data_IF_796724686158
#
_entry.id   IF_796724686158
#
_cell.length_a   1.000
_cell.length_b   1.000
_cell.length_c   1.000
_cell.angle_alpha   90.00
_cell.angle_beta   90.00
_cell.angle_gamma   90.00
#
_symmetry.space_group_name_H-M   'P 1'
#
loop_
_entity.id
_entity.type
_entity.pdbx_description
1 polymer ?
#
# COMPACT_ATOMS: atom_id res chain seq x y z
N UNK A 1 12.40 7.85 8.95
CA UNK A 1 13.17 7.78 7.32
C UNK A 1 11.67 8.11 6.01
N UNK A 2 12.07 9.60 5.72
CA UNK A 2 11.04 10.17 5.25
C UNK A 2 11.33 9.71 3.58
N UNK A 3 12.15 9.21 3.55
CA UNK A 3 12.16 8.24 1.59
C UNK A 3 11.06 7.34 1.82
N UNK A 4 11.90 6.21 2.78
CA UNK A 4 11.29 5.09 3.11
C UNK A 4 9.83 5.05 3.02
N UNK A 5 9.14 6.62 3.86
CA UNK A 5 7.89 6.36 3.86
C UNK A 5 7.30 6.82 2.68
N UNK A 6 7.88 8.41 2.46
CA UNK A 6 7.26 8.20 0.67
C UNK A 6 7.49 7.10 -0.48
N UNK A 7 8.08 6.15 -0.25
CA UNK A 7 8.27 5.38 -1.23
C UNK A 7 7.29 4.24 -0.93
N UNK A 8 7.08 3.99 0.33
CA UNK A 8 6.23 2.51 0.97
C UNK A 8 4.22 2.86 0.83
N UNK A 9 4.83 4.65 1.00
CA UNK A 9 3.21 4.80 0.85
C UNK A 9 2.90 5.02 -0.70
N UNK A 10 3.52 5.23 -1.57
CA UNK A 10 3.55 5.15 -3.23
C UNK A 10 3.14 4.08 -3.39
N UNK A 11 3.98 2.83 -3.31
CA UNK A 11 3.44 1.38 -3.31
C UNK A 11 2.16 0.56 -3.29
N UNK A 12 1.82 1.67 -1.81
CA UNK A 12 0.37 1.38 -0.99
C UNK A 12 -0.51 2.08 -2.20
N UNK A 13 -0.43 3.21 -2.49
CA UNK A 13 -1.42 4.10 -3.21
C UNK A 13 -1.75 3.30 -4.63
N UNK A 14 -0.23 2.69 -5.13
CA UNK A 14 -0.63 2.28 -6.90
C UNK A 14 -0.99 1.04 -6.43
N UNK A 15 -1.00 -0.04 -5.14
CA UNK A 15 -1.24 -1.62 -5.69
C UNK A 15 -3.09 -1.07 -4.96
N UNK A 16 -3.01 -0.08 -4.28
CA UNK A 16 -4.77 0.32 -3.77
C UNK A 16 -5.36 0.58 -5.38
N UNK A 17 -4.94 1.90 -5.92
CA UNK A 17 -5.54 2.35 -7.16
C UNK A 17 -5.81 0.48 -8.22
N UNK A 18 -4.40 0.01 -8.33
CA UNK A 18 -4.40 -1.13 -9.41
C UNK A 18 -5.78 -2.34 -8.79
N UNK A 19 -5.80 -2.80 -7.55
CA UNK A 19 -6.90 -3.59 -6.94
C UNK A 19 -8.44 -2.82 -6.92
N UNK A 20 -8.58 -1.50 -7.01
CA UNK A 20 -9.95 -0.68 -7.20
C UNK A 20 -9.93 -1.28 -8.48
N UNK A 21 -9.25 -0.84 -9.63
CA UNK A 21 -9.47 -1.23 -11.08
C UNK A 21 -9.69 -2.90 -11.34
N UNK A 22 -8.83 -3.82 -10.21
CA UNK A 22 -9.68 -5.19 -10.94
C UNK A 22 -11.05 -5.09 -10.11
N UNK A 23 -11.18 -4.55 -9.23
CA UNK A 23 -12.98 -4.52 -8.89
C UNK A 23 -14.20 -4.27 -9.25
N UNK A 24 -13.35 -3.08 -9.94
CA UNK A 24 -14.27 -2.14 -11.31
C UNK A 24 -14.41 -2.44 -12.34
N UNK A 25 -13.29 -2.75 -12.92
CA UNK A 25 -13.03 -3.15 -14.63
C UNK A 25 -12.48 -4.51 -14.74
N UNK A 26 -12.44 -5.23 -13.92
CA UNK A 26 -11.71 -6.42 -14.29
C UNK A 26 -10.37 -6.26 -14.88
N UNK A 27 -9.82 -5.18 -14.33
CA UNK A 27 -8.60 -5.28 -15.18
C UNK A 27 -7.50 -4.81 -14.35
N UNK A 28 -6.11 -5.47 -14.49
CA UNK A 28 -4.90 -5.42 -13.78
C UNK A 28 -3.93 -4.69 -14.14
N UNK A 29 -3.36 -3.81 -14.13
CA UNK A 29 -2.74 -2.68 -14.54
C UNK A 29 -1.08 -2.98 -14.66
N UNK A 30 -0.96 -3.70 -13.21
CA UNK A 30 0.35 -4.19 -12.89
C UNK A 30 1.00 -5.10 -13.78
N UNK A 31 -0.91 -6.23 -13.99
CA UNK A 31 0.01 -7.56 -15.04
C UNK A 31 -0.06 -6.87 -16.52
N UNK A 32 -1.07 -5.60 -16.76
CA UNK A 32 -1.14 -5.11 -17.82
C UNK A 32 0.56 -4.54 -18.53
N UNK A 33 0.82 -4.10 -17.68
CA UNK A 33 2.09 -3.38 -18.26
C UNK A 33 3.67 -4.14 -18.09
N UNK A 34 3.76 -5.21 -16.64
CA UNK A 34 4.53 -5.86 -17.03
C UNK A 34 4.51 -7.82 -17.68
N UNK A 35 3.02 -7.68 -17.34
CA UNK A 35 2.76 -9.00 -18.43
C UNK A 35 2.12 -10.00 -16.70
N UNK A 36 0.89 -10.98 -16.92
CA UNK A 36 0.53 -11.66 -15.92
C UNK A 36 1.28 -12.71 -15.62
N UNK A 37 1.75 -12.97 -14.56
CA UNK A 37 2.59 -13.83 -13.74
C UNK A 37 3.74 -13.70 -14.25
N UNK A 38 4.44 -12.69 -14.48
CA UNK A 38 5.60 -12.51 -14.98
C UNK A 38 6.46 -12.47 -13.86
N UNK A 39 7.82 -12.51 -13.70
CA UNK A 39 9.01 -12.13 -12.65
C UNK A 39 8.75 -10.45 -11.92
N UNK A 40 8.41 -9.60 -13.02
CA UNK A 40 8.24 -8.47 -12.46
C UNK A 40 7.25 -7.93 -11.59
N UNK A 41 5.95 -8.74 -12.55
CA UNK A 41 4.86 -8.25 -11.49
C UNK A 41 4.67 -9.03 -10.39
N UNK A 42 5.50 -10.00 -10.24
CA UNK A 42 5.31 -10.77 -8.74
C UNK A 42 6.30 -10.01 -8.08
N UNK A 43 7.28 -9.42 -8.14
CA UNK A 43 7.98 -8.09 -7.63
C UNK A 43 7.37 -7.35 -7.03
N UNK A 44 7.15 -6.71 -8.24
CA UNK A 44 6.36 -5.73 -8.10
C UNK A 44 5.14 -5.40 -6.74
N UNK A 45 3.85 -6.87 -6.85
CA UNK A 45 3.06 -7.20 -5.93
C UNK A 45 3.86 -7.58 -4.60
N UNK A 46 4.86 -7.92 -4.65
CA UNK A 46 5.42 -8.50 -3.59
C UNK A 46 5.93 -7.27 -2.42
N UNK A 47 6.57 -6.12 -3.38
CA UNK A 47 6.88 -4.58 -2.93
C UNK A 47 5.66 -3.99 -2.34
N UNK A 48 4.67 -4.00 -2.76
CA UNK A 48 3.55 -3.35 -2.64
C UNK A 48 2.97 -4.19 -1.17
N UNK A 49 3.04 -5.53 -1.28
CA UNK A 49 2.44 -6.19 -0.25
C UNK A 49 3.66 -5.75 1.19
N UNK A 50 4.70 -5.83 1.20
CA UNK A 50 5.69 -5.37 1.95
C UNK A 50 5.56 -4.49 2.40
N UNK A 51 5.35 -3.04 1.42
CA UNK A 51 5.17 -1.78 1.91
C UNK A 51 3.79 -1.50 2.90
N UNK A 52 2.90 -2.29 2.04
CA UNK A 52 1.26 -2.64 3.09
C UNK A 52 1.80 -2.59 4.54
N UNK A 53 2.86 -4.04 4.67
CA UNK A 53 3.20 -4.62 6.03
C UNK A 53 3.64 -3.48 6.66
N UNK A 54 4.25 -2.81 5.97
CA UNK A 54 5.90 -1.49 6.71
C UNK A 54 4.52 -0.76 6.98
N UNK A 55 3.51 -0.63 6.65
CA UNK A 55 2.73 0.86 7.00
C UNK A 55 1.55 0.31 8.44
N UNK A 56 1.56 -1.05 8.41
CA UNK A 56 0.84 -1.08 10.06
C UNK A 56 1.06 -0.95 11.17
N UNK A 57 2.99 -0.61 11.20
CA UNK A 57 3.31 -0.31 12.77
C UNK A 57 2.89 1.37 12.65
N UNK A 58 3.03 2.31 11.89
CA UNK A 58 2.54 3.39 11.97
C UNK A 58 0.82 3.86 12.17
N UNK A 59 0.58 2.93 11.53
CA UNK A 59 -1.19 2.80 11.77
C UNK A 59 -2.00 2.02 13.35
N UNK A 60 -0.68 1.08 14.05
CA UNK A 60 -1.48 0.71 15.20
C UNK A 60 -0.75 2.02 15.96
N UNK A 61 0.44 2.30 15.96
CA UNK A 61 1.30 3.22 16.60
C UNK A 61 -0.04 4.36 16.70
N UNK A 62 -0.59 4.81 15.80
CA UNK A 62 -1.76 5.97 15.79
C UNK A 62 -2.98 5.25 16.30
N UNK A 63 -3.17 4.29 16.37
CA UNK A 63 -4.53 3.62 17.16
C UNK A 63 -4.25 3.50 18.37
N UNK A 64 -3.25 3.56 18.82
CA UNK A 64 -2.97 2.73 20.01
C UNK A 64 -2.27 4.05 21.23
N UNK A 65 -1.81 4.88 20.22
CA UNK A 65 -0.82 6.60 21.00
C UNK A 65 -1.62 7.63 21.47
N UNK A 66 -1.18 8.47 21.23
CA UNK A 66 -1.70 10.30 21.90
C UNK A 66 -2.51 10.67 20.72
N UNK A 67 -2.63 10.35 19.41
CA UNK A 67 -2.99 10.90 18.59
C UNK A 67 -4.33 10.80 18.22
N UNK A 68 -5.12 9.53 18.19
CA UNK A 68 -6.29 9.48 18.25
C UNK A 68 -7.01 9.56 19.65
N UNK A 69 -6.34 9.24 20.57
CA UNK A 69 -6.56 9.62 22.18
C UNK A 69 -6.60 10.86 21.93
N UNK A 70 -5.44 11.89 21.90
CA UNK A 70 -5.91 13.31 21.98
C UNK A 70 -7.10 13.87 21.00
N UNK A 71 -7.56 13.70 20.00
CA UNK A 71 -8.68 13.61 19.45
C UNK A 71 -10.26 13.38 20.01
N UNK A 72 -9.77 12.11 20.71
CA UNK A 72 -11.21 11.80 21.39
C UNK A 72 -11.76 13.16 22.96
N UNK A 73 -10.06 12.82 22.86
CA UNK A 73 -10.59 14.30 24.47
C UNK A 73 -10.57 15.50 24.35
N UNK A 74 -10.88 15.86 22.71
CA UNK A 74 -11.82 17.12 22.55
C UNK A 74 -13.09 17.67 22.96
#
# INVERSE_FOLDING_TARGET
MKFITILTLVLVIVGGLNWGLVGLLDFDLVAAIFGAGSMLSRLVYILVGLSAAWQIVPLFAALGSGELAAERHR
#
